data_IF_385189903303
#
_entry.id   IF_385189903303
#
_cell.length_a   1.000
_cell.length_b   1.000
_cell.length_c   1.000
_cell.angle_alpha   90.00
_cell.angle_beta   90.00
_cell.angle_gamma   90.00
#
_symmetry.space_group_name_H-M   'P 1'
#
loop_
_entity.id
_entity.type
_entity.pdbx_description
1 polymer ?
#
# COMPACT_ATOMS: atom_id res chain seq x y z
N UNK A 1 12.26 -5.37 15.43
CA UNK A 1 12.04 -6.50 15.16
C UNK A 1 11.15 -6.42 13.64
N UNK A 2 11.57 -7.27 12.89
CA UNK A 2 10.61 -7.44 12.04
C UNK A 2 9.63 -8.81 11.72
N UNK A 3 8.34 -8.68 11.58
CA UNK A 3 7.75 -9.77 11.49
C UNK A 3 6.83 -10.22 9.96
N UNK A 4 7.32 -11.27 9.27
CA UNK A 4 6.73 -11.36 8.25
C UNK A 4 5.66 -12.53 8.10
N UNK A 5 4.30 -11.97 8.08
CA UNK A 5 3.39 -13.24 7.95
C UNK A 5 2.93 -13.57 6.13
N UNK A 6 2.92 -14.72 6.17
CA UNK A 6 3.17 -15.27 4.65
C UNK A 6 1.86 -16.89 5.11
N UNK A 7 1.80 -17.10 3.46
CA UNK A 7 1.60 -18.49 3.54
C UNK A 7 2.64 -19.69 3.98
N UNK A 8 2.11 -21.04 3.86
CA UNK A 8 3.11 -21.92 4.31
C UNK A 8 4.01 -21.84 3.29
N UNK A 9 4.08 -22.12 2.51
CA UNK A 9 4.87 -22.40 1.26
C UNK A 9 5.91 -21.28 1.06
N UNK A 10 6.06 -20.14 1.46
CA UNK A 10 6.39 -19.03 1.40
C UNK A 10 7.56 -19.24 2.38
N UNK A 11 7.38 -19.84 3.84
CA UNK A 11 7.71 -19.37 4.88
C UNK A 11 9.40 -20.19 4.84
N UNK A 12 9.39 -21.02 4.31
CA UNK A 12 11.04 -21.88 4.51
C UNK A 12 11.85 -20.59 3.40
N UNK A 13 11.45 -20.16 2.28
CA UNK A 13 12.30 -19.56 1.52
C UNK A 13 12.58 -17.98 1.48
N UNK A 14 11.72 -17.52 2.76
CA UNK A 14 11.96 -16.02 3.46
C UNK A 14 12.63 -16.37 4.70
N UNK A 15 12.38 -17.41 5.31
CA UNK A 15 13.30 -17.64 6.98
C UNK A 15 15.18 -18.09 5.85
N UNK A 16 15.10 -18.26 4.89
CA UNK A 16 16.74 -18.52 4.50
C UNK A 16 17.35 -17.11 3.64
N UNK A 17 16.61 -16.34 3.62
CA UNK A 17 17.33 -14.93 3.09
C UNK A 17 17.94 -14.23 4.70
N UNK A 18 17.15 -14.17 5.96
CA UNK A 18 18.10 -13.96 7.04
C UNK A 18 17.30 -14.64 8.21
N UNK A 19 18.18 -13.97 9.21
CA UNK A 19 17.93 -15.24 10.32
C UNK A 19 17.61 -14.28 11.32
N UNK A 20 17.25 -12.77 11.62
CA UNK A 20 16.42 -11.76 11.78
C UNK A 20 15.09 -11.64 11.56
N UNK A 21 14.99 -12.18 10.83
CA UNK A 21 13.39 -12.27 10.41
C UNK A 21 12.28 -12.93 11.09
N UNK A 22 11.32 -12.68 11.85
CA UNK A 22 10.45 -13.36 12.22
C UNK A 22 9.66 -13.72 11.74
N UNK A 23 9.45 -15.54 11.03
CA UNK A 23 8.77 -15.63 9.50
C UNK A 23 7.24 -16.27 10.50
N UNK A 24 6.35 -15.99 10.25
CA UNK A 24 4.99 -16.40 10.66
C UNK A 24 4.33 -17.01 8.88
N UNK A 25 3.70 -18.34 9.19
CA UNK A 25 3.33 -19.32 8.55
C UNK A 25 1.65 -18.88 8.55
N UNK A 26 1.18 -17.98 8.59
CA UNK A 26 -0.13 -17.89 9.44
C UNK A 26 -0.97 -16.95 8.55
N UNK A 27 -1.07 -16.57 7.24
CA UNK A 27 -1.56 -15.56 6.23
C UNK A 27 -3.41 -16.13 6.41
N UNK A 28 -3.49 -16.97 6.45
CA UNK A 28 -4.27 -18.22 5.89
C UNK A 28 -5.09 -18.71 7.09
N UNK A 29 -4.79 -18.56 8.57
CA UNK A 29 -5.55 -18.48 9.63
C UNK A 29 -6.68 -18.07 9.86
N UNK A 30 -7.34 -18.81 10.63
CA UNK A 30 -8.84 -18.09 10.89
C UNK A 30 -9.03 -16.91 11.28
N UNK A 31 -8.27 -16.82 12.87
CA UNK A 31 -8.31 -15.74 13.85
C UNK A 31 -6.95 -14.82 12.94
N UNK A 32 -5.99 -14.55 12.41
CA UNK A 32 -5.27 -14.04 11.90
C UNK A 32 -5.24 -12.67 12.23
N UNK A 33 -6.38 -11.80 12.02
CA UNK A 33 -6.12 -10.24 11.99
C UNK A 33 -6.47 -10.08 13.30
N UNK A 34 -7.33 -11.14 14.28
CA UNK A 34 -7.32 -10.60 15.68
C UNK A 34 -5.96 -10.92 16.37
N UNK A 35 -5.23 -12.29 16.28
CA UNK A 35 -4.26 -12.76 16.64
C UNK A 35 -2.65 -11.83 16.53
N UNK A 36 -3.05 -11.51 15.66
CA UNK A 36 -1.74 -10.42 15.29
C UNK A 36 -1.90 -8.85 15.57
N UNK A 37 -3.31 -8.32 15.35
CA UNK A 37 -3.56 -7.13 15.83
C UNK A 37 -3.42 -6.11 16.71
N UNK A 38 -2.93 -7.28 17.80
CA UNK A 38 -1.89 -6.10 18.96
C UNK A 38 -0.57 -5.94 19.16
N UNK A 39 -0.02 -6.74 18.40
CA UNK A 39 1.32 -6.70 18.00
C UNK A 39 2.24 -5.59 17.25
N UNK A 40 1.25 -4.98 16.73
CA UNK A 40 1.54 -4.43 15.60
C UNK A 40 1.93 -3.19 15.99
N UNK A 41 2.78 -2.52 15.43
CA UNK A 41 3.88 -1.20 15.84
C UNK A 41 3.27 -0.17 14.17
N UNK A 42 3.26 -1.03 13.54
CA UNK A 42 3.48 -0.69 11.33
C UNK A 42 2.98 -2.14 10.62
N UNK A 43 2.24 -1.69 9.40
CA UNK A 43 2.18 -2.58 8.65
C UNK A 43 1.99 -2.36 7.79
N UNK A 44 3.35 -3.20 6.84
CA UNK A 44 3.73 -3.24 5.20
C UNK A 44 2.74 -4.54 4.90
N UNK A 45 1.66 -4.06 4.18
CA UNK A 45 1.24 -4.99 2.62
C UNK A 45 1.51 -4.92 1.42
N UNK A 46 2.46 -5.76 0.94
CA UNK A 46 3.71 -5.99 -0.49
C UNK A 46 3.29 -7.21 -1.20
N UNK A 47 4.35 -7.44 -1.98
CA UNK A 47 4.39 -8.69 -2.88
C UNK A 47 4.04 -9.49 -2.24
N UNK A 48 3.25 -10.72 -3.19
CA UNK A 48 2.82 -12.07 -2.55
C UNK A 48 1.59 -12.07 -2.15
N UNK A 49 0.79 -11.34 -2.00
CA UNK A 49 -0.77 -10.95 -1.22
C UNK A 49 -1.16 -12.12 -2.17
N UNK A 50 -1.17 -12.10 -3.18
CA UNK A 50 -2.25 -12.48 -4.18
C UNK A 50 -3.42 -12.68 -4.62
N UNK A 51 -4.22 -13.59 -5.38
CA UNK A 51 -5.38 -12.99 -5.51
C UNK A 51 -6.76 -13.67 -4.88
N UNK A 52 -6.09 -14.51 -3.82
CA UNK A 52 -6.98 -15.57 -3.33
C UNK A 52 -7.54 -14.65 -2.69
N UNK A 53 -9.11 -15.00 -2.21
CA UNK A 53 -10.23 -14.10 -1.65
C UNK A 53 -10.24 -14.30 -0.28
N UNK A 54 -9.77 -15.67 0.32
CA UNK A 54 -9.53 -15.86 1.61
C UNK A 54 -8.24 -14.79 2.45
N UNK A 55 -7.39 -15.26 1.93
CA UNK A 55 -6.09 -13.84 1.96
C UNK A 55 -6.67 -12.40 2.23
N UNK A 56 -7.41 -11.84 0.98
CA UNK A 56 -7.95 -10.82 0.78
C UNK A 56 -9.09 -10.87 2.31
N UNK A 57 -9.44 -11.89 2.32
CA UNK A 57 -10.60 -11.09 3.35
C UNK A 57 -9.89 -11.03 5.05
N UNK A 58 -8.57 -11.99 5.16
CA UNK A 58 -8.04 -11.47 6.00
C UNK A 58 -7.45 -10.16 6.51
N UNK A 59 -6.76 -9.68 5.23
CA UNK A 59 -6.09 -8.56 5.54
C UNK A 59 -7.29 -7.29 5.78
N UNK A 60 -8.64 -7.42 4.66
CA UNK A 60 -9.56 -6.45 4.40
C UNK A 60 -9.86 -6.02 6.49
N UNK A 61 -9.68 -7.03 6.66
CA UNK A 61 -10.40 -7.45 8.58
C UNK A 61 -9.61 -6.44 9.34
N UNK A 62 -8.16 -6.95 8.89
CA UNK A 62 -6.95 -6.62 9.36
C UNK A 62 -6.32 -4.98 9.70
N UNK A 63 -7.28 -4.60 8.48
CA UNK A 63 -6.91 -2.80 8.37
C UNK A 63 -8.17 -2.33 8.57
N UNK A 64 -9.38 -3.40 8.64
CA UNK A 64 -10.29 -1.95 9.56
C UNK A 64 -10.01 -2.62 11.03
N UNK A 65 -9.48 -3.30 11.73
CA UNK A 65 -9.47 -3.45 13.11
C UNK A 65 -8.20 -2.39 13.36
N UNK A 66 -6.88 -2.42 12.76
CA UNK A 66 -5.62 -1.68 12.85
C UNK A 66 -6.32 0.40 12.88
N UNK A 67 -7.17 0.61 12.03
CA UNK A 67 -7.93 1.86 11.67
C UNK A 67 -8.84 2.41 12.76
N UNK A 68 -9.73 1.51 13.25
CA UNK A 68 -10.24 1.57 14.66
C UNK A 68 -9.71 1.58 15.79
N UNK A 69 -8.85 1.34 16.26
CA UNK A 69 -7.88 1.22 17.73
C UNK A 69 -7.11 3.27 18.04
N UNK A 70 -7.52 3.00 18.90
CA UNK A 70 -7.27 4.55 19.81
C UNK A 70 -6.40 5.35 19.38
N UNK A 71 -5.11 4.79 18.73
CA UNK A 71 -4.28 5.11 18.04
C UNK A 71 -4.44 4.32 16.87
N UNK A 72 -4.66 4.38 15.25
CA UNK A 72 -4.73 3.77 14.15
C UNK A 72 -3.51 3.62 13.71
N UNK A 73 -2.64 2.80 13.40
CA UNK A 73 -1.46 1.77 13.26
C UNK A 73 -1.21 2.36 11.85
N UNK A 74 0.46 2.92 11.77
CA UNK A 74 0.82 3.43 10.32
C UNK A 74 0.54 2.05 9.56
N UNK A 75 0.41 1.97 8.12
CA UNK A 75 0.29 1.33 7.26
C UNK A 75 1.19 1.73 5.80
N UNK A 76 1.60 1.35 5.07
CA UNK A 76 1.96 1.08 3.96
C UNK A 76 1.98 0.46 2.86
N UNK A 77 0.93 0.79 1.84
CA UNK A 77 0.31 -0.23 0.68
C UNK A 77 1.44 -0.62 -0.62
N UNK A 78 2.32 -1.39 -0.90
CA UNK A 78 2.59 -1.64 -2.12
C UNK A 78 2.51 -2.39 -2.94
N UNK A 79 2.71 -2.39 -4.33
CA UNK A 79 2.73 -3.87 -5.46
C UNK A 79 1.39 -3.91 -5.95
N UNK A 80 1.21 -5.09 -5.25
CA UNK A 80 -0.16 -5.42 -5.32
C UNK A 80 -1.35 -5.26 -4.21
N UNK A 81 -1.01 -4.76 -3.04
CA UNK A 81 -2.00 -4.05 -2.06
C UNK A 81 -2.67 -3.28 -2.55
N UNK A 82 -2.13 -2.54 -4.00
CA UNK A 82 -2.97 -1.60 -4.51
C UNK A 82 -4.24 -1.89 -5.28
N UNK A 83 -4.00 -3.24 -6.02
CA UNK A 83 -5.40 -4.36 -6.60
C UNK A 83 -6.54 -3.58 -5.16
N UNK A 84 -6.45 -4.64 -4.21
CA UNK A 84 -7.10 -3.96 -3.22
C UNK A 84 -8.02 -2.95 -3.38
N UNK A 85 -7.12 -2.30 -3.05
CA UNK A 85 -7.30 -0.89 -2.74
C UNK A 85 -7.60 -0.14 -4.02
N UNK A 86 -7.91 -0.32 -4.83
CA UNK A 86 -8.68 0.20 -6.38
C UNK A 86 -9.88 -0.53 -6.29
N UNK A 87 -9.96 -2.12 -5.99
CA UNK A 87 -10.95 -2.50 -5.98
C UNK A 87 -11.90 -1.74 -4.58
N UNK A 88 -11.19 -1.56 -3.65
CA UNK A 88 -12.02 -1.12 -2.25
C UNK A 88 -11.10 -0.01 -1.40
N UNK A 89 -11.38 1.06 -2.12
CA UNK A 89 -11.07 2.23 -1.82
C UNK A 89 -11.74 2.65 -0.37
N UNK A 90 -12.74 2.37 -0.44
CA UNK A 90 -13.32 2.87 1.48
C UNK A 90 -12.34 1.77 2.34
N UNK A 91 -11.78 0.48 2.43
CA UNK A 91 -10.77 0.21 2.70
C UNK A 91 -9.95 1.40 3.70
N UNK A 92 -9.36 2.46 3.37
CA UNK A 92 -8.13 3.39 3.20
C UNK A 92 -8.47 4.65 3.18
N UNK A 93 -10.07 5.32 3.21
CA UNK A 93 -10.72 6.29 3.29
C UNK A 93 -10.11 7.13 4.27
N UNK A 94 -9.90 7.96 4.79
CA UNK A 94 -9.55 8.71 5.56
C UNK A 94 -8.50 8.18 6.68
N UNK A 95 -8.01 7.47 6.28
CA UNK A 95 -7.00 6.92 7.01
C UNK A 95 -5.48 7.58 6.55
N UNK A 96 -5.74 8.36 7.16
CA UNK A 96 -4.06 9.44 7.29
C UNK A 96 -2.53 9.06 7.57
N UNK A 97 -2.47 7.94 8.53
CA UNK A 97 -1.63 6.67 8.79
C UNK A 97 -1.26 6.22 7.85
N UNK A 98 -2.46 5.96 6.33
CA UNK A 98 -1.78 5.44 5.10
C UNK A 98 -0.68 5.93 4.87
N UNK A 99 0.30 5.40 4.01
CA UNK A 99 1.20 5.59 2.65
C UNK A 99 0.67 4.75 1.56
N UNK A 100 0.71 4.94 0.41
CA UNK A 100 0.51 4.14 -0.51
C UNK A 100 1.69 4.36 -1.66
N UNK A 101 2.38 3.10 -2.16
CA UNK A 101 3.69 3.51 -2.84
C UNK A 101 3.59 3.01 -4.82
N UNK A 102 2.66 3.81 -5.16
CA UNK A 102 2.79 3.17 -6.56
C UNK A 102 3.52 3.35 -7.16
N UNK A 103 4.04 2.58 -8.38
CA UNK A 103 4.65 2.80 -9.57
C UNK A 103 3.11 3.20 -10.49
N UNK A 104 3.97 4.04 -11.72
CA UNK A 104 3.20 4.80 -12.68
C UNK A 104 2.10 3.83 -13.29
N UNK A 105 2.01 2.71 -13.36
CA UNK A 105 1.19 1.93 -13.55
C UNK A 105 -0.16 1.40 -12.81
N UNK A 106 0.71 1.30 -11.38
CA UNK A 106 -0.13 0.91 -10.45
C UNK A 106 -1.31 2.31 -9.58
N UNK A 107 -0.74 3.41 -9.89
CA UNK A 107 -1.12 4.38 -9.71
C UNK A 107 -2.14 5.08 -11.16
N UNK A 108 -1.95 4.90 -12.18
CA UNK A 108 -2.93 5.22 -13.56
C UNK A 108 -4.38 4.23 -13.01
N UNK A 109 -4.11 2.92 -12.78
CA UNK A 109 -5.24 1.72 -12.21
C UNK A 109 -5.77 2.33 -11.05
N UNK A 110 -5.10 2.80 -10.27
CA UNK A 110 -5.77 2.88 -8.90
C UNK A 110 -6.64 4.89 -9.00
N UNK A 111 -6.37 6.03 -9.75
CA UNK A 111 -6.77 6.78 -10.02
C UNK A 111 -7.63 6.52 -11.18
N UNK A 112 -8.16 6.20 -12.06
CA UNK A 112 -9.17 5.28 -13.04
C UNK A 112 -10.51 5.04 -12.16
N UNK A 113 -9.95 4.42 -11.31
CA UNK A 113 -10.89 3.55 -10.42
C UNK A 113 -11.44 3.99 -9.24
N UNK A 114 -10.91 5.02 -8.58
CA UNK A 114 -11.51 6.11 -7.54
C UNK A 114 -11.73 7.19 -7.72
N UNK A 115 -11.31 8.05 -9.54
CA UNK A 115 -11.64 9.05 -9.89
C UNK A 115 -12.86 9.24 -10.36
N UNK A 116 -13.43 7.86 -10.91
CA UNK A 116 -14.34 7.59 -12.17
C UNK A 116 -13.96 8.31 -13.48
N UNK A 117 -13.03 8.86 -13.57
CA UNK A 117 -12.38 9.52 -14.67
C UNK A 117 -11.87 8.50 -15.78
N UNK A 118 -12.39 8.15 -17.06
CA UNK A 118 -11.34 7.11 -17.90
C UNK A 118 -9.75 8.04 -18.05
N UNK A 119 -9.17 7.26 -18.20
CA UNK A 119 -7.91 7.68 -18.79
C UNK A 119 -7.66 8.59 -20.22
N UNK A 120 -8.40 8.93 -20.95
CA UNK A 120 -8.54 10.25 -21.83
C UNK A 120 -8.29 11.55 -21.17
N UNK A 121 -8.19 11.94 -20.45
CA UNK A 121 -7.90 13.20 -19.65
C UNK A 121 -6.53 12.64 -19.02
N UNK A 122 -6.35 11.85 -18.82
CA UNK A 122 -4.93 11.38 -17.94
C UNK A 122 -3.91 11.44 -19.06
N UNK A 123 -4.05 11.10 -20.75
CA UNK A 123 -3.39 10.64 -21.90
C UNK A 123 -3.21 12.53 -22.47
N UNK A 124 -3.08 13.46 -21.43
CA UNK A 124 -3.53 14.50 -22.48
C UNK A 124 -2.75 15.40 -21.58
N UNK A 125 -0.73 15.77 -21.34
CA UNK A 125 -0.45 16.96 -20.63
C UNK A 125 -0.18 17.33 -19.21
N UNK A 126 -1.60 16.33 -18.48
CA UNK A 126 -1.82 17.32 -16.97
C UNK A 126 -0.23 16.28 -16.06
N UNK A 127 0.15 17.50 -15.16
CA UNK A 127 1.40 17.47 -14.45
C UNK A 127 0.77 16.18 -13.86
N UNK A 128 1.45 15.43 -13.72
CA UNK A 128 1.71 13.97 -12.62
C UNK A 128 1.75 13.95 -11.26
N UNK A 129 2.29 15.05 -10.81
CA UNK A 129 2.29 15.53 -9.53
C UNK A 129 0.73 16.17 -9.21
N UNK A 130 0.40 16.79 -9.93
CA UNK A 130 -1.33 17.48 -10.00
C UNK A 130 -2.25 16.14 -9.67
N UNK A 131 -2.35 15.13 -10.41
CA UNK A 131 -2.74 13.86 -10.15
C UNK A 131 -2.70 13.39 -9.21
N UNK A 132 -1.52 13.13 -8.81
CA UNK A 132 -1.11 12.64 -7.18
C UNK A 132 -1.76 13.38 -5.94
N UNK A 133 -1.44 15.00 -6.43
CA UNK A 133 -1.94 15.48 -5.56
C UNK A 133 -4.39 15.12 -5.01
N UNK A 134 -4.78 15.35 -5.94
CA UNK A 134 -5.80 14.46 -6.38
C UNK A 134 -6.61 13.66 -5.89
N UNK A 135 -5.78 12.42 -6.30
CA UNK A 135 -5.96 11.30 -5.67
C UNK A 135 -5.81 11.29 -4.15
N UNK A 136 -4.79 11.97 -3.21
CA UNK A 136 -4.30 11.97 -2.23
C UNK A 136 -5.10 12.50 -1.35
N UNK A 137 -6.22 13.88 -1.72
CA UNK A 137 -6.56 14.60 -1.22
C UNK A 137 -8.43 13.46 -1.56
N UNK A 138 -8.45 12.75 -2.50
CA UNK A 138 -9.94 12.19 -2.52
C UNK A 138 -9.69 11.00 -1.67
N UNK A 139 -8.80 9.76 -1.67
CA UNK A 139 -8.68 9.01 -0.77
C UNK A 139 -8.36 9.75 1.28
N UNK A 140 -8.20 11.31 1.02
CA UNK A 140 -7.50 11.25 2.44
C UNK A 140 -6.34 10.76 2.64
N UNK A 141 -5.41 9.89 1.60
CA UNK A 141 -3.72 9.21 2.07
C UNK A 141 -2.61 10.10 1.58
N UNK A 142 -1.63 8.99 2.47
CA UNK A 142 -0.53 9.96 1.25
C UNK A 142 0.07 8.99 0.46
N UNK A 143 0.70 9.26 -0.29
CA UNK A 143 0.93 8.32 -1.82
C UNK A 143 2.62 9.35 -2.11
N UNK A 144 3.54 8.31 -2.37
CA UNK A 144 4.80 8.27 -3.09
C UNK A 144 4.66 7.47 -4.24
N UNK A 145 4.50 8.75 -5.61
CA UNK A 145 3.96 7.90 -6.78
C UNK A 145 6.07 7.97 -6.62
N UNK A 146 6.22 6.75 -7.04
CA UNK A 146 7.58 6.23 -7.64
C UNK A 146 7.91 6.86 -9.20
N UNK A 147 9.15 7.24 -9.38
CA UNK A 147 9.74 7.71 -10.80
C UNK A 147 10.81 7.77 -10.83
N UNK A 148 11.33 8.96 -12.02
CA UNK A 148 12.66 9.39 -11.89
C UNK A 148 12.97 10.70 -11.28
N UNK A 149 12.07 11.19 -10.61
CA UNK A 149 11.94 11.44 -9.33
C UNK A 149 10.41 11.51 -8.69
N UNK A 150 10.82 10.83 -7.49
CA UNK A 150 9.50 9.91 -6.87
C UNK A 150 8.76 11.64 -6.21
N UNK A 151 7.20 11.63 -6.59
CA UNK A 151 6.39 12.65 -5.77
C UNK A 151 5.78 11.83 -4.77
N UNK A 152 5.69 12.66 -3.66
CA UNK A 152 5.08 12.66 -2.53
C UNK A 152 4.36 14.16 -2.24
N UNK A 153 2.59 13.37 -1.95
CA UNK A 153 1.37 14.15 -1.83
C UNK A 153 0.87 13.62 -0.89
N UNK A 154 0.33 14.77 -0.33
CA UNK A 154 -0.43 14.29 0.73
C UNK A 154 -1.74 15.44 1.25
N UNK A 155 -2.66 14.86 1.69
CA UNK A 155 -3.95 15.73 1.66
C UNK A 155 -3.90 17.17 2.51
N UNK A 156 -2.46 17.09 3.26
CA UNK A 156 -2.25 18.04 4.08
C UNK A 156 -1.53 19.27 3.68
N UNK A 157 -0.62 18.92 2.74
CA UNK A 157 0.27 19.95 1.54
C UNK A 157 -0.78 20.16 0.60
N UNK A 158 -0.50 22.09 0.27
CA UNK A 158 -0.76 22.57 -0.79
C UNK A 158 -0.28 22.40 -1.94
N UNK A 159 0.87 21.60 -1.80
CA UNK A 159 1.69 21.12 -3.46
C UNK A 159 2.36 20.16 -3.29
N UNK A 160 2.68 19.04 -4.38
CA UNK A 160 3.30 18.21 -3.47
C UNK A 160 5.02 18.29 -3.82
N UNK A 161 5.36 17.38 -2.89
CA UNK A 161 7.10 17.60 -2.49
C UNK A 161 7.46 16.33 -3.80
N UNK A 162 8.97 16.73 -4.68
CA UNK A 162 9.46 15.54 -5.52
C UNK A 162 10.82 15.59 -4.36
N UNK A 163 11.07 13.73 -4.40
CA UNK A 163 12.43 13.71 -3.79
C UNK A 163 13.25 13.14 -5.02
N UNK A 164 14.60 13.76 -5.10
CA UNK A 164 15.66 13.31 -6.02
C UNK A 164 16.47 12.47 -5.45
N UNK A 165 16.10 12.08 -4.29
CA UNK A 165 17.61 11.00 -3.72
C UNK A 165 17.13 9.67 -4.02
N UNK A 166 18.67 9.70 -4.25
CA UNK A 166 18.64 7.76 -4.82
C UNK A 166 18.26 6.91 -4.05
N UNK A 167 16.89 6.02 -4.50
CA UNK A 167 15.93 5.55 -3.74
C UNK A 167 14.94 4.25 -4.62
N UNK A 168 15.15 4.22 -5.88
CA UNK A 168 14.14 3.69 -6.76
C UNK A 168 14.89 2.66 -7.49
N UNK A 169 14.29 1.70 -8.26
CA UNK A 169 15.08 1.37 -9.33
C UNK A 169 15.61 1.45 -10.66
N UNK A 170 16.61 1.39 -10.49
CA UNK A 170 17.38 1.51 -11.74
C UNK A 170 17.02 0.15 -12.36
N UNK A 171 16.21 0.37 -13.14
CA UNK A 171 16.08 -0.64 -14.34
C UNK A 171 17.32 -0.34 -15.46
N UNK A 172 18.16 -0.89 -14.87
CA UNK A 172 19.38 -0.92 -16.24
C UNK A 172 19.10 -1.65 -17.59
N UNK A 173 18.61 -0.80 -18.38
CA UNK A 173 18.08 -1.51 -19.52
C UNK A 173 19.37 -1.83 -20.37
#
# INVERSE_FOLDING_TARGET
>A
LVHVFCVKEAAIPIKSFSPDLIVHPLLNSKNFSNDISKLLHTLVIGSGVGRDEYILSNIKQLIDILRKQDKPIPIVIDVNGLFLIAEKPYLINNYENCILTPNMVEFEHSYEKVIDVKSEKFKREIDKKILAQILAEALRVNIILKGHLDTISSPNNQEPIQSNIRGSLNVVV
#
